data_IF_284650696518
#
_entry.id   IF_284650696518
#
_cell.length_a   1.000
_cell.length_b   1.000
_cell.length_c   1.000
_cell.angle_alpha   90.00
_cell.angle_beta   90.00
_cell.angle_gamma   90.00
#
_symmetry.space_group_name_H-M   'P 1'
#
loop_
_entity.id
_entity.type
_entity.pdbx_description
1 polymer ?
#
# COMPACT_ATOMS: atom_id res chain seq x y z
N UNK A 1 10.23 27.18 39.28
CA UNK A 1 9.14 25.82 39.64
C UNK A 1 7.90 26.36 39.62
N UNK A 2 7.35 25.48 38.50
CA UNK A 2 6.04 25.64 38.92
C UNK A 2 5.13 25.50 40.05
N UNK A 3 3.98 25.66 39.80
CA UNK A 3 2.92 25.28 40.95
C UNK A 3 2.70 24.02 41.08
N UNK A 4 2.63 23.03 41.80
CA UNK A 4 2.38 22.02 42.16
C UNK A 4 3.18 20.39 41.32
N UNK A 5 4.93 20.42 41.15
CA UNK A 5 5.60 19.96 39.95
C UNK A 5 5.60 18.46 41.30
N UNK A 6 5.61 17.19 40.83
CA UNK A 6 5.11 15.95 42.08
C UNK A 6 6.66 15.21 41.01
N UNK A 7 7.75 14.78 41.86
CA UNK A 7 8.54 14.21 41.28
C UNK A 7 9.06 13.47 42.49
N UNK A 8 8.46 11.84 41.87
CA UNK A 8 8.45 10.68 43.68
C UNK A 8 8.57 9.87 43.28
N UNK A 9 9.32 9.51 41.99
CA UNK A 9 10.31 8.50 41.76
C UNK A 9 11.50 8.38 42.04
N UNK A 10 12.44 7.55 42.01
CA UNK A 10 13.82 7.22 42.38
C UNK A 10 14.51 8.14 41.45
N UNK A 11 15.19 9.36 41.79
CA UNK A 11 16.26 10.12 41.01
C UNK A 11 14.54 10.68 39.94
N UNK A 12 13.73 11.03 39.85
CA UNK A 12 12.97 11.47 39.15
C UNK A 12 13.38 13.22 38.90
N UNK A 13 12.76 13.89 37.92
CA UNK A 13 13.01 15.25 37.72
C UNK A 13 11.21 15.89 37.41
N UNK A 14 10.89 16.56 37.82
CA UNK A 14 9.63 17.13 37.28
C UNK A 14 9.76 18.95 37.32
N UNK A 15 9.41 19.62 36.28
CA UNK A 15 9.34 21.04 35.45
C UNK A 15 8.54 21.68 35.24
N UNK A 16 7.70 21.60 35.69
CA UNK A 16 6.48 22.77 35.34
C UNK A 16 5.41 23.02 36.16
N UNK A 17 4.21 23.78 35.98
CA UNK A 17 2.65 23.58 36.52
C UNK A 17 2.04 22.29 36.13
N UNK A 18 1.55 21.47 37.47
CA UNK A 18 1.03 20.38 37.21
C UNK A 18 1.66 19.32 36.75
N UNK A 19 3.25 19.45 36.98
CA UNK A 19 4.20 18.31 36.27
C UNK A 19 4.08 16.92 37.23
N UNK A 20 4.01 15.54 36.71
CA UNK A 20 4.11 14.32 37.43
C UNK A 20 5.26 13.41 36.97
N UNK A 21 6.04 13.05 37.45
CA UNK A 21 6.96 12.42 36.91
C UNK A 21 7.27 11.57 38.56
N UNK A 22 6.48 10.07 38.04
CA UNK A 22 6.08 9.11 39.20
C UNK A 22 7.49 7.65 39.22
N UNK A 23 7.63 7.68 37.81
CA UNK A 23 8.44 6.52 37.62
C UNK A 23 10.09 6.51 37.79
N UNK A 24 10.31 6.01 38.45
CA UNK A 24 12.23 5.72 38.33
C UNK A 24 13.14 6.51 37.89
N UNK A 25 14.20 7.31 37.68
CA UNK A 25 14.61 7.93 36.92
C UNK A 25 13.62 8.83 35.22
N UNK A 26 12.89 9.33 35.58
CA UNK A 26 11.63 9.64 34.68
C UNK A 26 11.87 10.76 35.15
N UNK A 27 11.71 11.53 33.48
CA UNK A 27 11.92 13.21 33.44
C UNK A 27 10.19 13.54 32.71
N UNK A 28 9.82 14.94 33.83
CA UNK A 28 8.47 15.35 33.01
C UNK A 28 9.03 16.86 33.14
N UNK A 29 8.71 17.34 31.83
CA UNK A 29 8.87 18.89 31.63
C UNK A 29 7.89 19.61 31.07
N UNK A 30 7.67 20.89 30.95
CA UNK A 30 5.99 21.42 30.38
C UNK A 30 4.75 21.29 31.44
N UNK A 31 4.08 21.91 31.18
CA UNK A 31 2.29 22.26 31.81
C UNK A 31 1.49 20.86 31.83
N UNK A 32 1.35 20.28 33.11
CA UNK A 32 0.82 19.00 32.90
C UNK A 32 1.54 18.02 32.35
N UNK A 33 2.64 17.69 32.04
CA UNK A 33 3.66 16.78 31.36
C UNK A 33 3.25 15.67 32.41
N UNK A 34 3.25 14.33 32.26
CA UNK A 34 3.56 13.60 32.65
C UNK A 34 4.57 12.07 32.85
N UNK A 35 5.55 11.99 33.26
CA UNK A 35 6.15 10.49 33.28
C UNK A 35 5.74 9.30 34.10
N UNK A 36 4.98 8.88 33.94
CA UNK A 36 4.89 7.60 34.97
C UNK A 36 5.71 6.26 34.91
N UNK A 37 5.84 5.87 33.97
CA UNK A 37 6.71 4.73 33.53
C UNK A 37 8.43 5.18 33.95
N UNK A 38 8.79 3.86 33.98
CA UNK A 38 9.89 4.17 34.50
C UNK A 38 11.14 4.36 33.59
N UNK A 39 12.33 5.36 33.53
CA UNK A 39 13.20 5.46 32.44
C UNK A 39 12.35 6.33 31.42
N UNK A 40 11.10 7.02 31.85
CA UNK A 40 9.99 8.01 31.07
C UNK A 40 10.65 8.84 30.72
N UNK A 41 10.25 9.77 29.57
CA UNK A 41 10.74 10.82 29.27
C UNK A 41 8.96 11.73 28.62
N UNK A 42 8.58 12.75 29.51
CA UNK A 42 7.42 13.78 29.18
C UNK A 42 8.21 14.55 28.39
N UNK A 43 7.88 15.77 27.59
CA UNK A 43 8.45 16.95 27.40
C UNK A 43 7.35 17.48 26.46
N UNK A 44 7.06 18.63 27.01
CA UNK A 44 5.63 19.77 26.40
C UNK A 44 4.60 19.56 27.49
N UNK A 45 3.67 20.14 26.47
CA UNK A 45 2.21 20.11 27.50
C UNK A 45 1.03 19.63 27.51
N UNK A 46 1.18 18.70 28.44
CA UNK A 46 -0.13 17.60 28.40
C UNK A 46 0.91 16.55 27.70
N UNK A 47 2.16 16.41 27.88
CA UNK A 47 2.45 15.09 27.34
C UNK A 47 2.47 14.03 28.09
N UNK A 48 1.96 12.83 28.10
CA UNK A 48 2.08 11.46 29.02
C UNK A 48 3.06 10.14 28.08
N UNK A 49 4.14 9.97 29.05
CA UNK A 49 5.00 9.05 28.88
C UNK A 49 4.64 7.95 29.97
N UNK A 50 3.30 7.34 29.93
CA UNK A 50 3.37 6.23 30.63
C UNK A 50 3.71 4.83 30.57
N UNK A 51 4.37 4.37 29.28
CA UNK A 51 5.22 3.54 29.33
C UNK A 51 6.47 3.26 29.87
N UNK A 52 6.90 1.84 30.68
CA UNK A 52 8.19 2.11 30.71
C UNK A 52 9.25 2.43 29.70
N UNK A 53 10.32 2.64 29.68
CA UNK A 53 11.40 3.49 29.00
C UNK A 53 10.94 4.23 27.58
N UNK A 54 9.76 4.59 27.75
CA UNK A 54 8.93 5.01 26.82
C UNK A 54 9.53 7.18 27.12
N UNK A 55 9.17 7.62 25.66
CA UNK A 55 9.44 9.08 25.14
C UNK A 55 8.26 9.42 24.72
N UNK A 56 7.56 10.47 25.49
CA UNK A 56 6.26 11.71 24.69
C UNK A 56 6.91 13.05 24.42
N UNK A 57 6.84 13.58 23.43
CA UNK A 57 7.16 15.15 23.51
C UNK A 57 6.55 15.53 22.48
N UNK A 58 6.23 17.00 22.76
CA UNK A 58 5.40 17.98 21.86
C UNK A 58 3.96 18.57 22.67
N UNK A 59 2.95 18.67 22.23
CA UNK A 59 1.82 18.84 22.50
C UNK A 59 0.69 17.66 22.48
N UNK A 60 0.44 17.57 23.74
CA UNK A 60 -0.88 16.27 23.56
C UNK A 60 -0.34 14.78 22.59
N UNK A 61 0.96 14.79 22.97
CA UNK A 61 2.00 13.28 22.66
C UNK A 61 1.36 12.54 23.81
N UNK A 62 1.09 11.30 23.55
CA UNK A 62 1.12 10.08 24.57
C UNK A 62 1.62 9.11 24.20
N UNK A 63 2.94 8.70 24.67
CA UNK A 63 3.81 6.84 24.88
C UNK A 63 3.46 6.09 25.64
N UNK A 64 2.10 5.84 25.64
CA UNK A 64 1.90 4.12 26.58
C UNK A 64 2.29 3.00 26.46
N UNK A 65 2.69 2.28 25.48
CA UNK A 65 3.14 1.23 25.39
C UNK A 65 4.73 0.94 25.98
N UNK A 66 5.33 0.04 26.53
CA UNK A 66 6.59 0.09 27.22
C UNK A 66 7.78 0.17 26.10
N UNK A 67 9.01 0.90 25.80
CA UNK A 67 9.60 0.97 24.68
C UNK A 67 8.74 2.08 23.27
N UNK A 68 7.54 2.83 23.88
CA UNK A 68 7.48 3.30 22.52
C UNK A 68 7.60 4.91 22.71
N UNK A 69 7.51 5.51 21.94
CA UNK A 69 8.16 6.74 21.34
C UNK A 69 6.74 7.58 20.62
N UNK A 70 6.15 8.53 21.00
CA UNK A 70 5.66 9.69 20.80
C UNK A 70 5.91 10.94 20.55
N UNK A 71 6.20 11.62 19.31
CA UNK A 71 6.88 13.07 19.36
C UNK A 71 6.04 13.96 18.32
N UNK A 72 5.45 14.67 18.64
CA UNK A 72 4.72 16.29 17.83
C UNK A 72 3.13 16.19 18.42
N UNK A 73 2.00 16.85 18.04
CA UNK A 73 0.88 17.44 18.08
C UNK A 73 0.22 16.13 17.79
N UNK A 74 -0.55 15.61 19.42
CA UNK A 74 -1.97 14.56 19.15
C UNK A 74 -0.94 13.19 18.71
N UNK A 75 -0.44 12.97 19.17
CA UNK A 75 0.42 11.94 18.06
C UNK A 75 0.48 10.48 20.13
N UNK A 76 0.38 9.07 19.44
CA UNK A 76 0.01 8.20 20.44
C UNK A 76 0.25 6.89 19.77
N UNK A 77 1.29 6.86 20.66
CA UNK A 77 2.02 5.23 20.57
C UNK A 77 1.72 4.44 21.93
N UNK A 78 0.70 3.76 21.35
CA UNK A 78 0.19 2.88 22.51
C UNK A 78 0.28 1.27 22.44
N UNK A 79 1.04 0.70 21.40
CA UNK A 79 2.35 -0.17 21.37
C UNK A 79 2.84 -0.72 21.92
N UNK A 80 3.28 -1.87 22.67
CA UNK A 80 4.92 -1.69 22.76
C UNK A 80 5.98 -1.60 21.53
N UNK A 81 7.29 -1.42 22.10
CA UNK A 81 7.72 -0.68 20.92
C UNK A 81 7.32 0.41 19.47
N UNK A 82 6.13 0.62 20.26
CA UNK A 82 5.50 1.27 18.97
C UNK A 82 6.46 2.94 18.89
N UNK A 83 6.22 3.65 17.66
CA UNK A 83 6.66 4.68 17.20
C UNK A 83 5.57 5.52 16.55
N UNK A 84 5.15 6.82 17.27
CA UNK A 84 4.38 7.81 16.08
C UNK A 84 4.61 9.22 16.41
N UNK A 85 5.10 9.66 14.85
CA UNK A 85 5.52 10.74 15.05
C UNK A 85 5.30 11.81 13.97
N UNK A 86 4.70 12.70 14.60
CA UNK A 86 4.03 13.75 13.73
C UNK A 86 2.79 14.83 14.21
N UNK A 87 1.75 15.09 13.12
CA UNK A 87 0.63 15.34 13.81
C UNK A 87 -0.37 14.30 13.49
N UNK A 88 -1.04 14.32 14.46
CA UNK A 88 -2.46 13.30 14.70
C UNK A 88 -2.17 11.76 14.24
N UNK A 89 -0.86 11.33 14.39
CA UNK A 89 -0.87 10.35 14.20
C UNK A 89 -0.82 9.03 15.12
N UNK A 90 -1.17 7.54 14.96
CA UNK A 90 -1.33 6.72 15.71
C UNK A 90 -0.65 5.18 15.24
N UNK A 91 0.07 4.90 16.42
CA UNK A 91 0.60 3.46 16.21
C UNK A 91 0.27 2.97 17.65
N UNK A 92 -0.57 1.63 17.35
CA UNK A 92 -1.13 1.01 17.96
C UNK A 92 -0.73 -0.46 18.12
N UNK A 93 -0.12 -0.61 16.77
CA UNK A 93 0.49 -2.39 17.07
C UNK A 93 1.75 -2.21 17.42
N UNK A 94 1.92 -3.37 18.41
CA UNK A 94 3.23 -3.82 18.93
C UNK A 94 4.43 -3.55 17.55
N UNK A 95 5.20 -3.02 18.05
CA UNK A 95 5.99 -2.74 17.40
C UNK A 95 5.76 -2.04 15.92
N UNK A 96 4.74 -1.44 16.11
CA UNK A 96 4.40 -0.10 15.04
C UNK A 96 5.16 1.02 14.34
N UNK A 97 5.26 1.00 13.53
CA UNK A 97 5.22 2.68 13.35
C UNK A 97 4.32 3.68 12.51
N UNK A 98 4.39 4.76 13.07
CA UNK A 98 3.29 5.76 12.20
C UNK A 98 4.40 7.17 12.40
N UNK A 99 4.51 7.53 10.87
CA UNK A 99 5.05 8.70 10.86
C UNK A 99 4.47 9.62 9.79
N UNK A 100 4.47 10.98 9.74
CA UNK A 100 3.77 12.15 9.12
C UNK A 100 2.75 12.71 9.65
N UNK A 101 1.36 13.17 8.70
CA UNK A 101 0.51 13.67 9.72
C UNK A 101 -1.49 12.56 9.05
N UNK A 102 -1.59 12.33 10.40
CA UNK A 102 -3.22 11.64 10.55
C UNK A 102 -2.70 10.14 9.64
N UNK A 103 -1.44 9.92 10.35
CA UNK A 103 -1.34 8.06 10.24
C UNK A 103 -1.44 7.31 10.86
N UNK A 104 -2.10 5.78 10.25
CA UNK A 104 -2.58 4.64 11.52
C UNK A 104 -1.87 3.59 11.38
N UNK A 105 -0.80 3.10 12.36
CA UNK A 105 -0.48 2.17 12.11
C UNK A 105 -0.68 0.71 13.13
N UNK A 106 -1.62 0.52 12.85
CA UNK A 106 -2.74 -0.74 14.01
C UNK A 106 -2.73 -2.22 13.99
N UNK A 107 -1.75 -2.61 12.66
CA UNK A 107 -1.53 -4.06 12.76
C UNK A 107 0.04 -4.52 13.28
N UNK A 108 0.55 -5.31 13.76
CA UNK A 108 1.67 -5.70 14.62
C UNK A 108 2.38 -5.63 13.71
N UNK A 109 3.96 -4.90 14.17
CA UNK A 109 5.04 -4.38 13.23
C UNK A 109 4.67 -4.01 11.63
N UNK A 110 3.68 -3.40 11.62
CA UNK A 110 3.07 -2.46 10.76
C UNK A 110 3.98 -0.89 10.42
N UNK A 111 4.08 -0.61 9.34
CA UNK A 111 4.55 1.09 8.92
C UNK A 111 3.54 1.59 7.84
N UNK A 112 2.81 2.94 8.96
CA UNK A 112 2.37 3.99 8.21
C UNK A 112 3.05 5.03 8.31
N UNK A 113 3.10 5.68 6.69
CA UNK A 113 4.20 6.56 6.55
C UNK A 113 3.30 7.98 5.65
N UNK A 114 3.69 8.79 5.72
CA UNK A 114 2.99 9.81 4.75
C UNK A 114 1.93 10.71 5.64
N UNK A 115 0.45 11.16 4.05
CA UNK A 115 -0.52 11.79 4.66
C UNK A 115 -1.51 11.05 4.66
N UNK A 116 -2.24 10.96 5.85
CA UNK A 116 -3.60 10.21 6.38
C UNK A 116 -3.31 8.57 5.58
N UNK A 117 -2.41 8.06 6.08
CA UNK A 117 -1.59 6.64 5.64
C UNK A 117 -2.46 5.62 6.82
N UNK A 118 -2.77 4.15 6.18
CA UNK A 118 -3.64 3.86 7.17
C UNK A 118 -3.02 2.30 6.75
N UNK A 119 -1.77 1.81 7.97
CA UNK A 119 -1.42 0.29 7.73
C UNK A 119 -2.16 -0.55 8.95
N UNK A 120 -3.42 -1.34 8.66
CA UNK A 120 -3.98 -2.09 9.98
C UNK A 120 -3.65 -4.13 9.39
N UNK A 121 -2.95 -4.38 8.89
CA UNK A 121 -2.74 -5.24 8.66
C UNK A 121 -1.15 -5.92 9.39
N UNK A 122 -1.19 -7.34 9.98
CA UNK A 122 0.06 -7.63 10.22
C UNK A 122 1.16 -7.12 9.30
N UNK A 123 2.15 -6.94 9.80
CA UNK A 123 3.37 -6.68 8.98
C UNK A 123 3.09 -5.83 7.99
N UNK A 124 1.84 -4.93 7.70
CA UNK A 124 1.45 -4.41 6.47
C UNK A 124 2.63 -3.25 6.65
N UNK A 125 2.87 -2.72 5.36
CA UNK A 125 3.42 -1.10 4.79
C UNK A 125 2.22 -0.72 4.22
N UNK A 126 1.62 0.52 4.70
CA UNK A 126 1.30 2.09 3.78
C UNK A 126 1.98 3.36 3.61
N UNK A 127 2.66 3.55 2.75
CA UNK A 127 3.52 4.82 2.06
C UNK A 127 2.48 5.83 0.99
N UNK A 128 2.82 7.14 1.54
CA UNK A 128 2.18 7.85 0.58
C UNK A 128 1.31 8.81 1.11
N UNK A 129 0.16 9.11 0.16
CA UNK A 129 -1.03 9.64 0.64
C UNK A 129 -2.57 8.97 0.31
N UNK A 130 -3.43 9.14 1.34
CA UNK A 130 -4.03 8.36 0.88
C UNK A 130 -4.48 6.97 1.12
N UNK A 131 -2.93 6.24 1.46
CA UNK A 131 -2.96 4.58 1.07
C UNK A 131 -3.49 3.94 2.19
N UNK A 132 -3.84 2.79 1.80
CA UNK A 132 -4.06 1.50 3.05
C UNK A 132 -3.73 0.41 2.73
N UNK A 133 -3.07 -0.08 3.83
CA UNK A 133 -2.76 -1.60 3.44
C UNK A 133 -3.08 -2.21 5.02
N UNK A 134 -4.27 -2.76 4.62
CA UNK A 134 -5.05 -4.13 5.04
C UNK A 134 -5.15 -5.54 5.12
N UNK A 135 -4.39 -5.69 4.08
CA UNK A 135 -3.63 -7.68 4.36
C UNK A 135 -2.63 -7.77 4.96
N UNK A 136 -2.95 -8.88 5.54
CA UNK A 136 -1.03 -9.86 6.33
C UNK A 136 -0.62 -9.41 5.40
N UNK A 137 0.74 -9.26 6.16
CA UNK A 137 2.21 -8.43 4.72
C UNK A 137 1.67 -8.13 3.71
N UNK A 138 1.02 -7.33 3.62
CA UNK A 138 0.82 -6.13 2.34
C UNK A 138 1.23 -4.82 2.21
N UNK A 139 1.88 -4.79 1.03
CA UNK A 139 2.41 -3.13 0.71
C UNK A 139 1.41 -2.44 0.27
N UNK A 140 1.39 -1.10 0.64
CA UNK A 140 0.30 0.20 -0.47
C UNK A 140 1.36 1.09 -0.51
N UNK A 141 2.02 1.59 -1.82
CA UNK A 141 2.38 2.79 -1.58
C UNK A 141 1.65 4.01 -3.14
N UNK A 142 2.29 4.75 -2.73
CA UNK A 142 1.80 5.88 -3.92
C UNK A 142 0.61 6.94 -3.08
N UNK A 143 -0.16 7.29 -4.50
CA UNK A 143 -2.01 8.07 -3.93
C UNK A 143 -3.04 7.08 -3.87
N UNK A 144 -3.94 7.37 -3.06
CA UNK A 144 -4.94 6.72 -3.03
C UNK A 144 -5.08 4.85 -3.53
N UNK A 145 -3.95 4.81 -3.01
CA UNK A 145 -3.91 2.97 -2.89
C UNK A 145 -4.54 1.87 -1.76
N UNK A 146 -4.73 0.77 -1.90
CA UNK A 146 -5.17 0.05 -1.10
C UNK A 146 -4.98 -1.36 -1.45
N UNK A 147 -3.96 -1.91 -1.07
CA UNK A 147 -3.85 -3.39 -0.65
C UNK A 147 -4.37 -4.10 0.22
N UNK A 148 -5.61 -5.25 -0.05
CA UNK A 148 -6.42 -5.91 0.49
C UNK A 148 -5.88 -7.19 1.07
N UNK A 149 -4.92 -7.90 -0.18
CA UNK A 149 -3.89 -9.12 -0.33
C UNK A 149 -3.73 -9.59 0.33
N UNK A 150 -3.15 -10.71 0.79
CA UNK A 150 -2.41 -11.75 1.80
C UNK A 150 -0.70 -11.36 0.68
N UNK A 151 -0.27 -10.64 1.64
CA UNK A 151 1.37 -10.60 0.69
C UNK A 151 1.41 -9.43 -0.81
N UNK A 152 0.13 -8.99 -0.68
CA UNK A 152 -0.41 -8.04 -1.99
C UNK A 152 0.67 -6.82 -2.09
N UNK A 153 1.12 -6.41 -3.21
CA UNK A 153 1.41 -4.51 -3.01
C UNK A 153 0.98 -4.34 -4.08
N UNK A 154 0.44 -3.25 -3.85
CA UNK A 154 -0.07 -2.20 -4.56
C UNK A 154 0.50 -0.87 -4.98
N UNK A 155 1.18 -0.45 -5.58
CA UNK A 155 1.93 1.13 -6.14
C UNK A 155 0.83 1.51 -7.41
N UNK A 156 1.17 2.66 -7.74
CA UNK A 156 0.87 3.81 -8.34
C UNK A 156 -0.18 4.48 -8.04
N UNK A 157 -1.11 5.14 -8.55
CA UNK A 157 -2.74 5.98 -8.17
C UNK A 157 -3.98 5.54 -8.06
N UNK A 158 -4.76 5.40 -7.18
CA UNK A 158 -6.29 5.64 -7.22
C UNK A 158 -6.39 3.88 -7.83
N UNK A 159 -6.31 2.78 -7.41
CA UNK A 159 -6.28 1.38 -7.64
C UNK A 159 -7.47 1.66 -7.39
N UNK A 160 -8.09 0.54 -8.16
CA UNK A 160 -9.11 -0.53 -8.07
C UNK A 160 -8.94 -1.28 -7.06
N UNK A 161 -9.62 -1.61 -5.80
CA UNK A 161 -9.26 -2.64 -4.70
C UNK A 161 -9.70 -4.18 -5.12
N UNK A 162 -8.96 -4.96 -5.75
CA UNK A 162 -9.34 -6.51 -6.08
C UNK A 162 -10.32 -7.35 -5.31
N UNK A 163 -10.21 -7.20 -3.90
CA UNK A 163 -10.59 -7.98 -2.94
C UNK A 163 -11.96 -7.19 -2.22
N UNK A 164 -12.80 -7.68 -2.05
CA UNK A 164 -13.89 -6.79 -0.83
C UNK A 164 -13.65 -6.90 0.26
N UNK A 165 -12.80 -8.01 1.20
CA UNK A 165 -12.42 -7.75 2.05
C UNK A 165 -10.87 -7.87 2.69
N UNK A 166 -10.16 -7.64 3.84
CA UNK A 166 -8.32 -7.68 3.64
C UNK A 166 -8.33 -9.37 4.13
N UNK A 167 -7.74 -9.71 3.13
CA UNK A 167 -7.07 -11.24 3.83
C UNK A 167 -5.92 -11.27 4.73
N UNK A 168 -6.14 -12.36 5.50
CA UNK A 168 -5.47 -13.44 6.74
C UNK A 168 -4.10 -14.42 6.17
N UNK A 169 -4.72 -15.03 5.07
CA UNK A 169 -4.05 -16.51 4.08
C UNK A 169 -4.32 -15.81 2.86
N UNK A 170 -3.65 -16.95 1.87
CA UNK A 170 -3.23 -16.80 0.83
C UNK A 170 -4.45 -17.78 0.22
N UNK A 171 -5.21 -17.17 -1.09
CA UNK A 171 -6.06 -18.03 -1.93
C UNK A 171 -5.45 -18.04 -3.21
N UNK A 172 -5.40 -18.73 -4.19
CA UNK A 172 -5.51 -18.54 -5.55
C UNK A 172 -5.41 -17.45 -6.51
N UNK A 173 -6.71 -16.99 -5.92
CA UNK A 173 -6.91 -15.39 -6.62
C UNK A 173 -7.12 -14.61 -5.53
N UNK A 174 -5.39 -14.69 -4.65
CA UNK A 174 -4.69 -13.54 -4.27
C UNK A 174 -4.45 -12.55 -4.68
N UNK A 175 -4.35 -11.13 -4.66
CA UNK A 175 -3.62 -10.37 -5.82
C UNK A 175 -2.28 -10.03 -4.95
N UNK A 176 -1.28 -10.33 -5.69
CA UNK A 176 0.74 -9.55 -5.56
C UNK A 176 0.58 -9.08 -5.73
N UNK A 177 0.65 -8.45 -6.79
CA UNK A 177 0.74 -7.27 -7.48
C UNK A 177 -0.02 -6.06 -8.14
N UNK A 178 -0.34 -5.24 -7.89
CA UNK A 178 -1.38 -4.38 -8.48
C UNK A 178 -0.37 -2.86 -8.89
N UNK A 179 -0.56 -2.65 -9.83
CA UNK A 179 -0.44 -1.15 -10.35
C UNK A 179 -1.68 -0.35 -10.55
N UNK A 180 -1.89 0.37 -10.02
CA UNK A 180 -3.15 1.67 -9.89
C UNK A 180 -2.26 2.77 -10.72
N UNK A 181 -3.68 3.01 -11.91
CA UNK A 181 -3.65 4.16 -12.80
C UNK A 181 -5.08 4.73 -13.22
N UNK A 182 -5.94 4.42 -12.02
CA UNK A 182 -6.89 5.53 -11.96
C UNK A 182 -7.11 6.88 -11.65
N UNK A 183 -7.96 7.44 -11.44
CA UNK A 183 -8.09 8.85 -11.26
C UNK A 183 -8.92 9.60 -10.07
N UNK A 184 -9.11 10.60 -9.99
CA UNK A 184 -10.28 11.23 -8.83
C UNK A 184 -11.83 11.33 -9.61
N UNK A 185 -12.20 9.42 -9.06
CA UNK A 185 -13.71 9.75 -9.51
C UNK A 185 -13.53 7.95 -10.47
N UNK A 186 -12.35 7.54 -10.73
CA UNK A 186 -12.56 6.62 -11.80
C UNK A 186 -11.25 5.36 -11.30
N UNK A 187 -11.44 4.82 -10.37
CA UNK A 187 -10.25 3.70 -9.74
C UNK A 187 -10.43 2.87 -10.95
N UNK A 188 -9.15 2.56 -10.78
CA UNK A 188 -8.80 2.20 -11.77
C UNK A 188 -7.20 0.88 -11.86
N UNK A 189 -7.01 -0.27 -12.28
CA UNK A 189 -5.58 -1.27 -12.30
C UNK A 189 -5.14 -1.23 -13.54
N UNK A 190 -4.01 -0.82 -13.86
CA UNK A 190 -2.93 -1.16 -15.47
C UNK A 190 -2.69 -2.21 -15.09
N UNK A 191 -2.26 -3.26 -14.37
CA UNK A 191 -2.02 -4.58 -13.72
C UNK A 191 -2.14 -4.85 -12.61
N UNK A 192 -2.52 -6.61 -12.57
CA UNK A 192 -2.72 -7.28 -11.47
C UNK A 192 -1.92 -9.06 -11.71
N UNK A 193 -1.54 -8.90 -10.76
CA UNK A 193 -0.73 -10.34 -10.75
C UNK A 193 -1.54 -11.08 -9.56
N UNK A 194 -2.49 -12.56 -9.82
CA UNK A 194 -2.85 -13.39 -8.91
C UNK A 194 -1.57 -14.55 -8.67
N UNK A 195 -1.83 -14.84 -7.23
CA UNK A 195 -1.02 -16.01 -6.84
C UNK A 195 -1.30 -17.49 -7.38
N UNK A 196 -2.33 -17.22 -8.41
CA UNK A 196 -2.35 -18.46 -9.55
C UNK A 196 -1.13 -18.24 -10.66
N UNK A 197 -0.90 -17.30 -10.75
CA UNK A 197 0.06 -16.76 -11.97
C UNK A 197 -0.59 -15.97 -12.78
N UNK A 198 -1.68 -15.94 -12.88
CA UNK A 198 -2.66 -15.25 -13.91
C UNK A 198 -2.26 -13.95 -13.69
N UNK A 199 -2.31 -12.78 -14.67
CA UNK A 199 -1.53 -11.62 -14.95
C UNK A 199 -2.35 -11.02 -15.60
N UNK A 200 -2.93 -9.93 -15.08
CA UNK A 200 -3.56 -8.84 -15.71
C UNK A 200 -3.12 -7.68 -16.14
N UNK A 201 -3.46 -7.40 -17.55
CA UNK A 201 -2.87 -6.25 -18.03
C UNK A 201 -4.07 -5.23 -18.49
N UNK A 202 -4.67 -4.31 -17.71
CA UNK A 202 -5.90 -3.96 -18.05
C UNK A 202 -7.37 -4.51 -17.51
N UNK A 203 -7.25 -5.56 -16.61
CA UNK A 203 -8.11 -6.79 -15.97
C UNK A 203 -7.82 -6.91 -14.50
N UNK A 204 -8.49 -6.35 -13.71
CA UNK A 204 -8.74 -7.12 -12.44
C UNK A 204 -8.90 -8.56 -11.95
N UNK A 205 -9.54 -9.25 -12.71
CA UNK A 205 -9.62 -11.00 -12.65
C UNK A 205 -9.15 -11.57 -13.86
N UNK A 206 -7.72 -11.89 -13.93
CA UNK A 206 -7.32 -12.93 -15.15
C UNK A 206 -7.27 -13.43 -15.00
N UNK A 207 -7.78 -14.38 -15.81
CA UNK A 207 -8.45 -15.97 -16.46
C UNK A 207 -7.19 -16.47 -17.11
N UNK A 208 -5.88 -15.75 -17.26
CA UNK A 208 -5.21 -16.91 -17.74
C UNK A 208 -3.69 -15.92 -17.36
N UNK A 209 -2.58 -17.16 -17.32
CA UNK A 209 -1.14 -16.16 -17.00
C UNK A 209 -0.67 -14.94 -17.72
N UNK A 210 -1.43 -14.68 -18.55
CA UNK A 210 -1.32 -13.35 -19.21
C UNK A 210 -2.58 -13.04 -20.12
N UNK A 211 -3.18 -12.35 -19.34
CA UNK A 211 -4.57 -11.58 -20.01
C UNK A 211 -4.67 -10.07 -19.92
N UNK A 212 -4.75 -9.77 -21.24
CA UNK A 212 -4.67 -8.12 -21.83
C UNK A 212 -6.09 -7.57 -22.34
N UNK A 213 -6.61 -7.30 -21.35
CA UNK A 213 -7.96 -6.41 -21.85
C UNK A 213 -7.76 -5.03 -22.41
N UNK A 214 -8.18 -5.16 -23.48
CA UNK A 214 -7.74 -3.49 -24.44
C UNK A 214 -9.56 -2.97 -24.21
N UNK A 215 -9.41 -1.38 -24.50
CA UNK A 215 -10.45 -0.66 -25.14
C UNK A 215 -11.34 -1.15 -26.45
N UNK A 216 -12.18 -0.03 -27.05
CA UNK A 216 -12.56 0.14 -27.96
C UNK A 216 -11.61 0.05 -28.92
N UNK A 217 -10.13 0.24 -29.18
CA UNK A 217 -9.10 0.35 -29.83
C UNK A 217 -8.05 0.47 -29.42
N UNK A 218 -7.88 -1.14 -29.21
CA UNK A 218 -6.58 -1.46 -28.52
C UNK A 218 -5.69 -2.58 -29.53
N UNK A 219 -4.94 -3.47 -29.01
CA UNK A 219 -4.31 -4.52 -29.80
C UNK A 219 -3.03 -5.00 -28.78
N UNK A 220 -2.61 -5.61 -28.72
CA UNK A 220 -1.00 -5.94 -28.38
C UNK A 220 0.30 -5.81 -29.62
N UNK A 221 1.18 -5.23 -29.23
CA UNK A 221 2.02 -4.56 -29.87
C UNK A 221 3.31 -5.13 -29.95
N UNK A 222 3.92 -6.07 -30.16
CA UNK A 222 5.03 -6.29 -29.79
C UNK A 222 6.19 -6.02 -31.14
N UNK A 223 6.96 -4.74 -30.30
CA UNK A 223 7.85 -4.13 -31.21
C UNK A 223 9.63 -4.75 -31.18
N UNK A 224 10.09 -4.62 -32.42
CA UNK A 224 11.60 -5.36 -32.46
C UNK A 224 12.66 -3.98 -32.19
N UNK A 225 12.91 -3.57 -31.30
CA UNK A 225 13.70 -2.19 -31.09
C UNK A 225 15.11 -2.19 -31.97
N UNK A 226 15.27 -3.08 -32.24
CA UNK A 226 17.02 -3.56 -33.51
C UNK A 226 16.39 -3.14 -35.16
N UNK A 227 15.24 -3.34 -35.76
CA UNK A 227 14.91 -3.19 -36.98
C UNK A 227 13.29 -2.33 -37.10
N UNK A 228 12.76 -2.61 -36.28
CA UNK A 228 11.24 -1.94 -35.74
C UNK A 228 10.12 -2.79 -36.39
N UNK A 229 10.25 -3.85 -36.56
CA UNK A 229 9.17 -4.66 -37.04
C UNK A 229 8.43 -5.14 -35.63
N UNK A 230 6.92 -4.82 -36.52
CA UNK A 230 5.79 -4.87 -35.17
C UNK A 230 5.05 -6.24 -35.47
N UNK A 231 4.66 -7.13 -34.24
CA UNK A 231 3.71 -8.23 -34.53
C UNK A 231 2.19 -7.23 -33.82
N UNK A 232 1.17 -6.91 -34.34
CA UNK A 232 0.03 -6.88 -33.79
C UNK A 232 -0.67 -7.69 -33.88
N UNK A 233 -1.37 -7.99 -32.63
CA UNK A 233 -2.78 -8.65 -32.36
C UNK A 233 -3.94 -8.07 -31.86
N UNK A 234 -4.76 -8.00 -32.93
CA UNK A 234 -5.89 -7.00 -32.49
C UNK A 234 -7.21 -7.98 -32.89
N UNK A 235 -8.13 -7.59 -31.91
CA UNK A 235 -9.52 -7.78 -31.91
C UNK A 235 -10.52 -6.85 -32.79
N UNK A 236 -10.75 -6.19 -34.13
CA UNK A 236 -11.50 -5.25 -34.12
C UNK A 236 -13.11 -5.76 -33.34
N UNK A 237 -13.27 -4.12 -33.25
CA UNK A 237 -14.88 -4.18 -33.00
C UNK A 237 -16.13 -5.15 -33.61
N UNK A 238 -16.67 -5.70 -33.22
CA UNK A 238 -17.30 -6.64 -33.76
C UNK A 238 -17.27 -8.32 -33.86
N UNK A 239 -15.94 -8.77 -34.51
CA UNK A 239 -15.15 -10.42 -34.47
C UNK A 239 -14.26 -10.36 -33.47
N UNK A 240 -13.97 -11.23 -32.95
CA UNK A 240 -13.09 -11.37 -32.04
C UNK A 240 -12.16 -12.37 -32.41
N UNK A 241 -12.13 -12.21 -34.65
CA UNK A 241 -10.89 -13.32 -34.87
C UNK A 241 -9.59 -12.46 -34.87
N UNK A 242 -8.52 -13.26 -35.20
CA UNK A 242 -7.32 -12.96 -34.89
C UNK A 242 -6.53 -12.58 -36.36
N UNK A 243 -6.61 -11.33 -36.83
CA UNK A 243 -6.01 -10.74 -38.11
C UNK A 243 -5.09 -10.97 -37.76
N UNK A 244 -4.34 -10.89 -39.22
CA UNK A 244 -2.47 -10.65 -39.05
C UNK A 244 -2.64 -9.34 -40.34
N UNK A 245 -1.97 -8.41 -40.15
CA UNK A 245 -1.56 -7.64 -40.87
C UNK A 245 -0.23 -7.34 -41.50
N UNK A 246 -0.28 -7.02 -42.90
CA UNK A 246 1.71 -7.14 -43.38
C UNK A 246 1.87 -5.51 -42.76
N UNK A 247 3.15 -5.07 -43.22
CA UNK A 247 3.95 -3.73 -43.05
C UNK A 247 3.09 -2.45 -43.36
N UNK A 248 2.31 -2.81 -44.08
CA UNK A 248 1.55 -1.36 -44.77
C UNK A 248 0.14 -1.50 -44.05
N UNK A 249 -0.33 -2.23 -43.05
CA UNK A 249 -1.57 -2.24 -42.46
C UNK A 249 -2.42 -2.51 -43.64
N UNK A 250 -2.17 -3.73 -43.87
CA UNK A 250 -3.11 -4.63 -45.49
C UNK A 250 -3.71 -5.54 -44.31
N UNK A 251 -4.60 -6.29 -44.14
CA UNK A 251 -5.12 -7.60 -43.62
C UNK A 251 -4.65 -8.43 -44.33
N UNK A 252 -3.73 -9.80 -43.94
CA UNK A 252 -3.30 -10.60 -44.77
C UNK A 252 -4.00 -11.92 -44.90
N UNK A 253 -4.69 -12.05 -43.59
CA UNK A 253 -5.08 -13.40 -42.67
C UNK A 253 -5.68 -13.14 -41.73
N UNK A 254 -6.93 -14.09 -41.44
CA UNK A 254 -7.71 -13.64 -40.15
C UNK A 254 -7.75 -15.63 -39.89
N UNK A 255 -8.17 -15.69 -38.45
CA UNK A 255 -8.39 -17.05 -37.70
C UNK A 255 -9.81 -16.54 -36.65
N UNK A 256 -11.03 -17.21 -37.46
CA UNK A 256 -12.41 -17.23 -36.73
C UNK A 256 -12.13 -17.92 -35.60
N UNK A 257 -12.50 -17.38 -34.29
CA UNK A 257 -12.78 -17.48 -32.75
C UNK A 257 -13.46 -18.62 -32.40
N UNK A 258 -14.57 -18.57 -33.47
CA UNK A 258 -15.78 -19.58 -32.79
C UNK A 258 -15.41 -21.11 -33.73
N UNK A 259 -15.20 -20.93 -34.84
CA UNK A 259 -14.56 -22.33 -36.00
C UNK A 259 -13.52 -22.41 -36.12
N UNK A 260 -12.49 -21.88 -35.58
CA UNK A 260 -10.72 -21.87 -35.81
C UNK A 260 -10.57 -22.05 -37.08
N UNK A 261 -11.27 -21.61 -38.02
CA UNK A 261 -10.82 -21.42 -39.25
C UNK A 261 -10.42 -20.71 -39.69
N UNK A 262 -8.93 -20.71 -40.81
CA UNK A 262 -7.91 -19.93 -41.39
C UNK A 262 -8.47 -19.48 -42.45
N UNK A 263 -8.45 -17.83 -42.69
CA UNK A 263 -8.87 -17.41 -44.01
C UNK A 263 -7.93 -16.51 -44.69
N UNK A 264 -7.75 -16.78 -45.56
CA UNK A 264 -6.28 -15.99 -46.28
C UNK A 264 -6.98 -14.68 -47.08
N UNK A 265 -6.41 -13.71 -46.39
CA UNK A 265 -7.41 -12.41 -46.73
C UNK A 265 -6.47 -11.79 -47.74
N UNK A 266 -5.15 -11.93 -48.08
CA UNK A 266 -4.37 -11.85 -49.35
C UNK A 266 -3.44 -12.76 -49.95
N UNK A 267 -3.34 -12.95 -50.86
CA UNK A 267 -2.31 -14.09 -51.42
C UNK A 267 -0.85 -13.78 -51.77
N UNK A 268 -0.30 -14.13 -50.31
CA UNK A 268 0.94 -14.04 -50.75
C UNK A 268 1.46 -15.26 -50.20
N UNK A 269 1.48 -16.41 -50.63
CA UNK A 269 2.23 -17.89 -50.90
C UNK A 269 1.85 -18.30 -49.64
N UNK A 270 0.82 -18.78 -48.80
CA UNK A 270 0.62 -20.26 -48.20
C UNK A 270 0.03 -21.15 -48.79
N UNK A 271 -0.43 -21.39 -49.91
CA UNK A 271 -1.03 -22.45 -51.08
C UNK A 271 0.76 -23.45 -51.45
N UNK A 272 2.17 -23.83 -50.10
CA UNK A 272 2.58 -24.91 -51.02
C UNK A 272 1.39 -26.22 -50.89
N UNK A 273 0.91 -26.20 -52.52
CA UNK A 273 0.27 -27.74 -52.78
C UNK A 273 0.79 -28.90 -51.90
N UNK A 274 0.16 -29.94 -51.11
CA UNK A 274 1.11 -30.71 -50.91
C UNK A 274 0.45 -31.89 -52.39
N UNK A 275 1.44 -31.66 -53.45
CA UNK A 275 1.70 -32.83 -54.41
C UNK A 275 1.78 -33.94 -54.35
N UNK A 276 1.93 -34.86 -55.20
CA UNK A 276 0.88 -35.21 -56.26
C UNK A 276 -0.29 -36.37 -55.69
#
# INVERSE_FOLDING_TARGET
MGEFPIASGYSSTAIGSFTTATGDYSVAVGQSAKAEGNTSTALGKNTDAAGDYSTAAGYYSAAQGSYSTAIGYTTIASGAAASAIGYNTVASGVASMALGQSTNASGPSSLALGYNTNASGNTSTAMGHTTIASGSLSTAIGYQNSSRGFAGTALGMYNNPVLASPQIAVTSTTPLFIIGNGDLGNLSNAMVVLKSGNTGIGTDAPLANLHIRHGSSGGLMLENSADGNKWRLYSASGDNNLTFFNNANVEVADIDDVTGAFTAISDIRLKKIFSP
#
